data_IF_867601470416
#
_entry.id   IF_867601470416
#
_cell.length_a   1.000
_cell.length_b   1.000
_cell.length_c   1.000
_cell.angle_alpha   90.00
_cell.angle_beta   90.00
_cell.angle_gamma   90.00
#
_symmetry.space_group_name_H-M   'P 1'
#
loop_
_entity.id
_entity.type
_entity.pdbx_description
1 polymer ?
#
# COMPACT_ATOMS: atom_id res chain seq x y z
N UNK A 1 0.25 21.04 -8.25
CA UNK A 1 -0.04 19.48 -7.93
C UNK A 1 0.33 19.77 -6.27
N UNK A 2 -1.34 18.40 -6.27
CA UNK A 2 -1.30 18.14 -4.68
C UNK A 2 0.00 17.48 -4.73
N UNK A 3 0.60 17.53 -3.35
CA UNK A 3 1.13 16.95 -2.29
C UNK A 3 0.80 15.68 -1.88
N UNK A 4 0.35 14.71 -2.83
CA UNK A 4 -0.48 13.62 -2.37
C UNK A 4 -0.03 13.13 -1.18
N UNK A 5 -0.42 12.96 -0.30
CA UNK A 5 0.57 11.84 1.45
C UNK A 5 -0.45 11.14 1.69
N UNK A 6 0.18 9.73 2.37
CA UNK A 6 -0.71 8.47 2.51
C UNK A 6 -1.40 7.93 1.17
N UNK A 7 -0.46 7.70 0.65
CA UNK A 7 -1.67 6.97 -1.04
C UNK A 7 -0.68 5.86 -1.19
N UNK A 8 -1.45 4.66 -2.21
CA UNK A 8 -0.69 3.87 -2.69
C UNK A 8 -1.91 4.45 -4.30
N UNK A 9 -1.02 3.77 -5.06
CA UNK A 9 -1.58 3.83 -7.04
C UNK A 9 -1.03 2.79 -7.14
N UNK A 10 -2.07 1.97 -8.01
CA UNK A 10 -2.25 0.86 -8.40
C UNK A 10 -2.43 0.21 -10.08
N UNK A 11 -1.14 0.91 -10.52
CA UNK A 11 -1.47 0.89 -12.16
C UNK A 11 -1.04 -0.57 -13.02
N UNK A 12 -1.71 -1.03 -12.96
CA UNK A 12 -1.24 -2.56 -13.45
C UNK A 12 -0.80 -3.44 -12.56
N UNK A 13 0.00 -3.22 -12.92
CA UNK A 13 0.96 -4.76 -12.12
C UNK A 13 2.12 -4.16 -11.21
N UNK A 14 2.12 -2.57 -11.14
CA UNK A 14 2.72 -1.33 -10.45
C UNK A 14 2.12 -1.00 -9.39
N UNK A 15 3.33 -0.35 -8.60
CA UNK A 15 2.28 0.07 -6.97
C UNK A 15 3.22 1.02 -7.06
N UNK A 16 2.51 2.65 -6.71
CA UNK A 16 4.02 3.79 -6.79
C UNK A 16 2.65 4.58 -5.06
N UNK A 17 3.56 5.36 -4.30
CA UNK A 17 2.71 5.33 -3.04
C UNK A 17 3.81 6.17 -1.83
N UNK A 18 3.17 6.71 -1.16
CA UNK A 18 4.06 6.94 0.42
C UNK A 18 3.15 6.41 1.40
N UNK A 19 3.53 6.46 2.50
CA UNK A 19 3.57 6.52 3.93
C UNK A 19 4.03 7.23 4.48
N UNK A 20 3.38 8.22 5.33
CA UNK A 20 4.04 8.95 6.05
C UNK A 20 3.36 9.31 7.50
N UNK A 21 4.22 9.43 8.57
CA UNK A 21 3.72 9.67 9.52
C UNK A 21 4.25 11.27 10.29
N UNK A 22 4.53 11.55 11.92
CA UNK A 22 5.24 12.80 12.41
C UNK A 22 6.47 12.17 12.60
N UNK A 23 7.12 11.18 12.01
CA UNK A 23 8.25 10.54 12.70
C UNK A 23 8.89 10.47 11.06
N UNK A 24 7.99 9.72 10.29
CA UNK A 24 8.52 8.93 9.21
C UNK A 24 8.18 9.66 8.40
N UNK A 25 8.83 9.85 6.39
CA UNK A 25 8.15 9.66 5.40
C UNK A 25 8.56 8.97 4.19
N UNK A 26 8.33 7.69 3.79
CA UNK A 26 8.62 6.41 3.46
C UNK A 26 7.83 6.31 1.76
N UNK A 27 8.69 6.79 0.79
CA UNK A 27 8.24 6.13 -0.72
C UNK A 27 8.43 4.71 -0.40
N UNK A 28 6.89 4.36 -1.23
CA UNK A 28 6.20 2.63 -1.58
C UNK A 28 6.47 2.48 -3.00
N UNK A 29 7.19 1.51 -3.62
CA UNK A 29 6.86 0.63 -4.46
C UNK A 29 6.65 -0.35 -4.16
N UNK A 30 6.12 -1.18 -5.78
CA UNK A 30 5.43 -2.43 -5.07
C UNK A 30 5.47 -3.34 -6.81
N UNK A 31 5.03 -4.08 -6.85
CA UNK A 31 4.74 -5.55 -8.06
C UNK A 31 3.77 -6.46 -7.78
N UNK A 32 3.15 -6.89 -9.09
CA UNK A 32 2.06 -7.98 -8.67
C UNK A 32 2.98 -9.24 -8.36
N UNK A 33 1.85 -10.24 -7.67
CA UNK A 33 2.61 -11.33 -7.30
C UNK A 33 1.53 -11.98 -8.17
N UNK A 34 2.15 -13.36 -8.94
CA UNK A 34 1.09 -14.62 -8.87
C UNK A 34 1.09 -15.72 -7.62
N UNK A 35 0.34 -15.77 -7.28
CA UNK A 35 -0.07 -16.97 -6.48
C UNK A 35 -1.58 -17.82 -6.53
N UNK A 36 -1.38 -19.10 -6.77
CA UNK A 36 -2.66 -20.10 -6.51
C UNK A 36 -3.00 -19.64 -4.60
N UNK A 37 -2.74 -19.26 -3.51
CA UNK A 37 -2.85 -19.45 -2.35
C UNK A 37 -3.52 -18.23 -2.38
N UNK A 38 -5.50 -18.39 -1.84
CA UNK A 38 -5.87 -17.71 -1.87
C UNK A 38 -5.82 -15.91 -0.63
N UNK A 39 -4.52 -16.65 0.22
CA UNK A 39 -4.00 -15.97 1.67
C UNK A 39 -2.63 -15.29 1.06
N UNK A 40 -2.21 -15.39 -0.35
CA UNK A 40 -1.21 -14.59 -0.54
C UNK A 40 -1.78 -13.19 -0.71
N UNK A 41 -0.40 -12.19 -0.28
CA UNK A 41 -0.59 -11.11 -0.90
C UNK A 41 -0.94 -11.28 -2.91
N UNK A 42 -1.45 -9.74 -2.81
CA UNK A 42 -1.28 -9.91 -4.53
C UNK A 42 -0.46 -9.02 -4.98
N UNK A 43 0.36 -7.99 -4.29
CA UNK A 43 1.26 -6.90 -4.42
C UNK A 43 2.22 -7.11 -3.03
N UNK A 44 3.65 -7.35 -3.82
CA UNK A 44 4.97 -6.97 -2.74
C UNK A 44 5.50 -5.82 -2.78
N UNK A 45 5.38 -5.08 -1.63
CA UNK A 45 6.00 -3.62 -1.25
C UNK A 45 7.32 -3.61 -1.12
N UNK A 46 7.85 -2.20 -1.13
CA UNK A 46 8.97 -1.94 -0.98
C UNK A 46 9.82 -0.66 -0.77
N UNK A 47 10.41 -0.64 -0.16
CA UNK A 47 10.47 0.61 0.78
C UNK A 47 12.39 1.08 0.03
N UNK A 48 12.85 1.85 0.45
CA UNK A 48 14.53 1.93 0.55
C UNK A 48 15.30 2.46 1.71
N UNK A 49 16.30 1.56 2.52
CA UNK A 49 17.21 2.33 3.09
C UNK A 49 17.54 3.39 3.58
N UNK A 50 18.30 4.22 4.71
CA UNK A 50 18.66 5.00 4.31
C UNK A 50 20.16 5.36 3.42
N UNK A 51 20.69 3.80 3.20
CA UNK A 51 21.65 4.22 1.94
C UNK A 51 20.83 3.59 0.56
N UNK A 52 19.84 3.95 0.48
CA UNK A 52 19.33 3.73 -1.11
C UNK A 52 19.14 2.21 -1.59
N UNK A 53 18.98 1.42 -0.37
CA UNK A 53 19.12 -0.09 -0.70
C UNK A 53 17.37 -0.40 -1.11
N UNK A 54 16.92 -1.09 -2.01
CA UNK A 54 15.56 -1.29 -2.05
C UNK A 54 15.76 -2.42 -1.68
N UNK A 55 14.26 -2.81 -0.47
CA UNK A 55 14.31 -3.70 0.70
C UNK A 55 12.79 -4.39 0.56
N UNK A 56 12.26 -5.41 0.56
CA UNK A 56 10.67 -5.82 0.64
C UNK A 56 10.34 -5.41 2.01
N UNK A 57 9.36 -4.57 2.54
CA UNK A 57 8.88 -3.98 3.59
C UNK A 57 7.00 -5.17 3.59
N UNK A 58 6.55 -5.47 3.02
CA UNK A 58 5.52 -6.19 3.42
C UNK A 58 4.72 -6.16 2.11
N UNK A 59 3.34 -6.62 2.02
CA UNK A 59 2.34 -6.07 0.83
C UNK A 59 1.44 -5.84 0.97
N UNK A 60 0.35 -6.22 -0.24
CA UNK A 60 -1.38 -5.71 -0.15
C UNK A 60 -1.91 -7.16 -0.56
N UNK A 61 -3.15 -7.13 0.34
CA UNK A 61 -3.40 -8.30 0.28
C UNK A 61 -5.36 -7.85 -0.42
N UNK A 62 -5.99 -8.20 -1.17
CA UNK A 62 -7.27 -8.40 -1.66
C UNK A 62 -8.30 -9.23 -1.14
N UNK A 63 -9.01 -8.46 -0.58
CA UNK A 63 -10.23 -9.29 0.13
C UNK A 63 -11.82 -8.96 -0.11
N UNK A 64 -12.40 -9.68 0.32
CA UNK A 64 -14.01 -9.52 0.13
C UNK A 64 -14.47 -9.01 1.42
N UNK A 65 -15.38 -7.66 1.46
CA UNK A 65 -16.81 -7.20 2.23
C UNK A 65 -17.42 -8.37 2.51
N UNK A 66 -18.49 -7.90 3.60
CA UNK A 66 -19.67 -8.40 3.80
C UNK A 66 -20.61 -8.46 2.82
N UNK A 67 -20.83 -7.83 1.73
CA UNK A 67 -21.34 -7.45 0.66
C UNK A 67 -20.81 -8.42 -0.92
N UNK A 68 -19.69 -8.78 -0.69
CA UNK A 68 -18.90 -9.46 -1.62
C UNK A 68 -18.29 -8.50 -2.51
N UNK A 69 -18.07 -7.47 -2.30
CA UNK A 69 -17.10 -6.21 -2.79
C UNK A 69 -16.08 -6.23 -2.22
N UNK A 70 -14.87 -6.50 -3.61
CA UNK A 70 -13.42 -6.21 -3.52
C UNK A 70 -13.04 -4.66 -2.01
N UNK A 71 -11.99 -5.46 -1.69
CA UNK A 71 -11.28 -4.21 -1.11
C UNK A 71 -9.53 -4.47 -0.92
N UNK A 72 -8.82 -3.69 -0.73
CA UNK A 72 -7.69 -3.92 -0.19
C UNK A 72 -7.46 -3.62 1.20
N UNK A 73 -6.15 -3.94 1.59
CA UNK A 73 -5.49 -4.17 2.84
C UNK A 73 -3.93 -4.07 2.52
N UNK A 74 -3.28 -3.38 3.15
CA UNK A 74 -1.79 -2.92 3.12
C UNK A 74 -1.37 -3.75 4.65
N UNK A 75 -0.09 -4.46 4.90
CA UNK A 75 0.20 -4.66 5.93
C UNK A 75 2.19 -4.25 5.76
N UNK A 76 3.11 -3.26 6.15
CA UNK A 76 3.89 -2.78 6.41
C UNK A 76 4.79 -2.94 7.43
N UNK A 77 6.07 -3.26 7.66
CA UNK A 77 6.97 -2.80 9.03
C UNK A 77 7.84 -1.53 8.05
N UNK A 78 7.60 -0.15 8.83
CA UNK A 78 8.25 0.64 8.69
C UNK A 78 9.63 1.14 9.12
N UNK A 79 9.95 0.17 9.85
CA UNK A 79 11.26 0.25 10.86
C UNK A 79 11.02 0.84 12.07
N UNK A 80 9.99 1.31 12.78
CA UNK A 80 9.52 1.57 13.52
C UNK A 80 8.77 0.61 14.25
N UNK A 81 7.71 0.28 13.40
CA UNK A 81 6.46 -0.36 13.73
C UNK A 81 5.72 -1.26 12.81
N UNK A 82 4.93 -1.99 12.82
CA UNK A 82 4.54 -2.76 11.61
C UNK A 82 2.75 -1.79 11.64
N UNK A 83 2.67 -1.45 10.40
CA UNK A 83 1.83 -0.68 9.85
C UNK A 83 0.65 -1.72 8.83
N UNK A 84 -0.82 -1.55 9.90
CA UNK A 84 -1.90 -2.37 8.76
C UNK A 84 -2.80 -1.07 8.55
N UNK A 85 -3.35 -1.37 7.54
CA UNK A 85 -4.08 -0.32 6.93
C UNK A 85 -4.82 -1.31 5.72
N UNK A 86 -6.12 -0.36 5.63
CA UNK A 86 -7.07 -0.78 4.70
C UNK A 86 -6.97 0.32 3.70
N UNK A 87 -7.32 0.06 2.19
CA UNK A 87 -7.03 1.25 1.09
C UNK A 87 -8.43 1.82 0.74
N UNK A 88 -8.99 2.85 0.49
CA UNK A 88 -10.11 3.59 0.09
C UNK A 88 -9.89 4.58 -0.75
N UNK A 89 -10.67 4.57 -1.68
CA UNK A 89 -10.74 5.85 -2.54
C UNK A 89 -10.26 7.03 -1.64
N UNK A 90 -9.00 7.48 -2.65
CA UNK A 90 -8.12 9.00 -2.18
C UNK A 90 -9.49 10.08 -1.93
N UNK A 91 -9.88 10.96 -1.13
CA UNK A 91 -10.60 11.78 -1.17
C UNK A 91 -10.47 13.00 -2.10
N UNK A 92 -11.18 13.54 -2.77
CA UNK A 92 -11.28 14.67 -3.88
C UNK A 92 -10.48 13.89 -4.96
N UNK A 93 -10.78 12.78 -5.30
CA UNK A 93 -9.80 12.46 -6.21
C UNK A 93 -11.00 11.95 -7.69
N UNK A 94 -10.63 11.65 -8.72
CA UNK A 94 -11.62 11.12 -9.82
C UNK A 94 -11.03 9.39 -10.13
N UNK A 95 -9.43 9.53 -9.94
CA UNK A 95 -8.88 8.50 -9.91
C UNK A 95 -9.00 6.84 -9.25
N UNK A 96 -9.36 6.14 -9.48
CA UNK A 96 -9.79 5.10 -8.85
C UNK A 96 -8.88 4.60 -8.83
N UNK A 97 -7.76 4.50 -9.61
CA UNK A 97 -6.46 3.66 -8.96
C UNK A 97 -5.68 3.99 -8.07
N UNK A 98 -5.97 5.56 -7.53
CA UNK A 98 -5.51 6.38 -5.79
C UNK A 98 -6.22 5.88 -4.77
N UNK A 99 -5.56 5.45 -3.98
CA UNK A 99 -5.97 4.86 -3.20
C UNK A 99 -5.27 5.75 -1.78
N UNK A 100 -6.26 6.05 -0.75
CA UNK A 100 -5.69 6.39 0.69
C UNK A 100 -5.12 5.26 1.64
N UNK A 101 -4.21 5.41 2.33
CA UNK A 101 -4.10 4.67 3.56
C UNK A 101 -4.63 5.17 4.64
N UNK A 102 -5.73 4.17 4.75
CA UNK A 102 -6.34 4.09 6.49
C UNK A 102 -5.62 3.61 7.46
N UNK A 103 -4.85 3.64 8.33
CA UNK A 103 -4.43 2.81 9.35
C UNK A 103 -5.66 2.13 10.16
N UNK A 104 -5.47 0.86 10.55
CA UNK A 104 -6.35 0.40 11.18
C UNK A 104 -5.36 -0.29 12.42
N UNK A 105 -5.81 -0.56 13.57
CA UNK A 105 -5.59 -0.81 14.58
C UNK A 105 -5.33 -2.53 14.86
#
# INVERSE_FOLDING_TARGET
MADLVNFIKIDGDKITGNIASLSYDLDVTGEAIASDNPKAPVFRLFGKTPRGRRIEIGGIWKKKNQNGGDYYTLSVNTGFAKLNANLGRYPGQDDESLLAVIPRD
#
